data_IF_710044414876
#
_entry.id   IF_710044414876
#
_cell.length_a   1.000
_cell.length_b   1.000
_cell.length_c   1.000
_cell.angle_alpha   90.00
_cell.angle_beta   90.00
_cell.angle_gamma   90.00
#
_symmetry.space_group_name_H-M   'P 1'
#
loop_
_entity.id
_entity.type
_entity.pdbx_description
1 polymer ?
#
# COMPACT_ATOMS: atom_id res chain seq x y z
N UNK A 1 33.37 -18.71 50.04
CA UNK A 1 32.48 -17.18 49.79
C UNK A 1 31.04 -17.27 49.94
N UNK A 2 31.13 -16.24 50.31
CA UNK A 2 29.98 -15.36 51.15
C UNK A 2 28.77 -15.53 50.22
N UNK A 3 27.35 -16.06 50.02
CA UNK A 3 26.37 -16.41 49.53
C UNK A 3 25.71 -15.27 48.59
N UNK A 4 25.77 -14.00 49.60
CA UNK A 4 25.12 -13.01 48.68
C UNK A 4 25.69 -12.16 47.61
N UNK A 5 26.83 -12.91 47.35
CA UNK A 5 28.22 -12.41 46.15
C UNK A 5 27.87 -13.05 45.26
N UNK A 6 27.52 -14.59 45.34
CA UNK A 6 27.12 -15.32 44.29
C UNK A 6 25.86 -14.80 43.69
N UNK A 7 25.00 -14.68 44.40
CA UNK A 7 23.61 -14.05 44.55
C UNK A 7 23.72 -12.65 43.53
N UNK A 8 24.28 -11.56 43.39
CA UNK A 8 24.55 -10.42 43.10
C UNK A 8 25.22 -10.55 41.77
N UNK A 9 26.21 -11.42 41.55
CA UNK A 9 27.20 -12.12 40.30
C UNK A 9 26.45 -12.35 39.21
N UNK A 10 25.50 -13.32 39.81
CA UNK A 10 24.57 -14.06 38.82
C UNK A 10 22.96 -13.09 38.12
N UNK A 11 22.68 -11.87 39.13
CA UNK A 11 22.03 -11.13 38.50
C UNK A 11 22.21 -10.13 37.67
N UNK A 12 23.87 -9.97 37.89
CA UNK A 12 24.63 -8.95 37.34
C UNK A 12 24.72 -9.67 35.80
N UNK A 13 25.06 -10.69 35.66
CA UNK A 13 25.40 -11.21 34.25
C UNK A 13 23.80 -11.68 33.41
N UNK A 14 22.91 -11.52 34.63
CA UNK A 14 21.62 -11.72 33.62
C UNK A 14 21.29 -10.41 33.49
N UNK A 15 21.13 -9.10 33.97
CA UNK A 15 21.02 -7.62 33.44
C UNK A 15 22.28 -7.16 32.31
N UNK A 16 23.16 -7.67 32.60
CA UNK A 16 24.18 -7.29 31.46
C UNK A 16 23.75 -8.03 30.33
N UNK A 17 23.43 -9.40 29.90
CA UNK A 17 22.85 -10.53 29.25
C UNK A 17 21.62 -9.80 28.33
N UNK A 18 20.53 -9.26 29.37
CA UNK A 18 19.23 -8.73 28.74
C UNK A 18 19.81 -7.30 27.80
N UNK A 19 20.75 -6.52 28.42
CA UNK A 19 21.08 -5.06 27.85
C UNK A 19 21.91 -5.14 26.64
N UNK A 20 22.60 -6.34 26.27
CA UNK A 20 23.46 -6.48 25.42
C UNK A 20 22.66 -7.35 23.95
N UNK A 21 21.60 -8.36 24.66
CA UNK A 21 20.85 -8.19 24.01
C UNK A 21 19.77 -7.29 23.60
N UNK A 22 19.18 -6.44 23.99
CA UNK A 22 18.29 -5.38 23.97
C UNK A 22 18.89 -4.42 22.69
N UNK A 23 19.65 -3.74 23.19
CA UNK A 23 20.85 -2.94 22.17
C UNK A 23 21.01 -3.88 20.38
N UNK A 24 21.45 -5.22 20.76
CA UNK A 24 21.57 -5.73 19.59
C UNK A 24 20.40 -5.82 18.74
N UNK A 25 19.45 -6.50 19.30
CA UNK A 25 17.63 -6.41 18.68
C UNK A 25 17.82 -4.92 18.15
N UNK A 26 17.28 -3.96 19.07
CA UNK A 26 17.24 -2.26 18.85
C UNK A 26 17.98 -2.12 17.05
N UNK A 27 19.58 -2.40 17.08
CA UNK A 27 20.04 -2.13 15.90
C UNK A 27 19.74 -3.12 14.98
N UNK A 28 18.81 -4.36 15.07
CA UNK A 28 18.73 -5.33 13.79
C UNK A 28 17.64 -4.60 13.46
N UNK A 29 16.21 -4.17 14.34
CA UNK A 29 15.02 -3.29 14.28
C UNK A 29 15.42 -2.29 13.18
N UNK A 30 16.48 -1.11 13.43
CA UNK A 30 17.00 -0.25 12.97
C UNK A 30 17.39 -0.83 10.87
N UNK A 31 17.99 -1.67 11.18
CA UNK A 31 18.76 -2.49 9.79
C UNK A 31 17.39 -2.28 8.86
N UNK A 32 16.33 -3.71 9.47
CA UNK A 32 15.57 -4.02 8.72
C UNK A 32 14.55 -3.11 8.42
N UNK A 33 14.51 -2.08 8.76
CA UNK A 33 13.45 -0.79 8.75
C UNK A 33 14.07 0.15 7.38
N UNK A 34 15.72 0.03 7.29
CA UNK A 34 16.12 1.23 6.68
C UNK A 34 16.17 -0.11 4.90
N UNK A 35 16.16 -1.21 5.63
CA UNK A 35 16.25 -2.22 3.85
C UNK A 35 14.38 -2.08 3.58
N UNK A 36 13.82 -2.31 4.14
CA UNK A 36 11.96 -2.36 3.96
C UNK A 36 12.17 -0.57 3.39
N UNK A 37 12.84 0.48 3.68
CA UNK A 37 12.46 1.83 3.01
C UNK A 37 13.37 1.97 1.77
N UNK A 38 14.36 1.11 1.74
CA UNK A 38 15.38 0.98 0.39
C UNK A 38 14.75 0.50 -0.51
N UNK A 39 14.40 -0.36 -0.28
CA UNK A 39 13.35 -2.24 -1.12
C UNK A 39 11.93 -1.19 -1.77
N UNK A 40 10.95 -0.45 -1.32
CA UNK A 40 10.48 0.81 -1.32
C UNK A 40 10.76 1.65 -2.21
N UNK A 41 11.81 2.46 -1.73
CA UNK A 41 12.42 3.53 -2.44
C UNK A 41 12.78 2.74 -4.07
N UNK A 42 13.20 1.88 -4.34
CA UNK A 42 13.73 0.78 -5.80
C UNK A 42 12.78 0.73 -6.45
N UNK A 43 11.41 -0.01 -5.41
CA UNK A 43 10.76 0.01 -6.37
C UNK A 43 9.71 0.74 -6.97
N UNK A 44 9.74 2.49 -6.47
CA UNK A 44 9.02 3.06 -6.56
C UNK A 44 10.31 4.03 -7.83
N UNK A 45 11.53 4.18 -7.33
CA UNK A 45 12.17 4.80 -8.58
C UNK A 45 12.72 3.37 -9.96
N UNK A 46 12.16 2.10 -9.46
CA UNK A 46 12.36 1.08 -10.88
C UNK A 46 11.19 1.14 -11.41
N UNK A 47 10.03 2.15 -11.44
CA UNK A 47 8.83 3.07 -11.55
C UNK A 47 8.09 2.53 -12.78
N UNK A 48 8.61 1.72 -13.52
CA UNK A 48 7.41 1.30 -14.88
C UNK A 48 6.35 1.66 -15.10
N UNK A 49 5.92 2.83 -15.50
CA UNK A 49 4.46 3.21 -15.86
C UNK A 49 3.91 2.42 -16.75
N UNK A 50 2.98 1.33 -15.61
CA UNK A 50 2.29 0.81 -16.70
C UNK A 50 0.92 1.16 -17.15
N UNK A 51 -0.13 0.52 -18.02
CA UNK A 51 -1.05 1.13 -18.07
C UNK A 51 -1.86 -0.18 -18.30
N UNK A 52 -3.23 -0.29 -17.91
CA UNK A 52 -4.41 -1.26 -17.72
C UNK A 52 -5.54 -0.98 -18.05
N UNK A 53 -6.21 -1.28 -18.87
CA UNK A 53 -7.91 -1.13 -19.30
C UNK A 53 -8.80 -1.94 -18.87
N UNK A 54 -9.42 -1.66 -17.92
CA UNK A 54 -10.17 -2.90 -16.77
C UNK A 54 -11.84 -2.24 -17.26
N UNK A 55 -12.35 -3.59 -16.50
CA UNK A 55 -13.92 -3.07 -16.69
C UNK A 55 -14.63 -2.68 -15.20
N UNK A 56 -15.33 -1.92 -15.03
CA UNK A 56 -15.84 -1.89 -13.63
C UNK A 56 -17.09 -1.09 -13.72
N UNK A 57 -17.70 -1.44 -12.00
CA UNK A 57 -19.24 -0.94 -11.90
C UNK A 57 -19.17 0.24 -11.02
N UNK A 58 -19.49 1.17 -11.07
CA UNK A 58 -19.87 2.63 -10.13
C UNK A 58 -20.15 2.08 -9.06
N UNK A 59 -19.59 2.30 -7.90
CA UNK A 59 -20.07 2.21 -6.25
C UNK A 59 -20.42 3.58 -5.48
N UNK A 60 -19.87 4.63 -5.75
CA UNK A 60 -19.61 5.84 -5.16
C UNK A 60 -18.55 6.50 -5.94
N UNK A 61 -18.93 7.84 -5.84
CA UNK A 61 -18.36 9.26 -6.33
C UNK A 61 -18.11 10.06 -5.05
N UNK A 62 -16.91 10.49 -4.80
CA UNK A 62 -16.43 10.98 -3.28
C UNK A 62 -15.68 12.67 -4.19
N UNK A 63 -16.54 13.10 -5.09
CA UNK A 63 -15.81 14.87 -5.39
C UNK A 63 -14.78 15.23 -4.51
N UNK A 64 -14.90 15.40 -3.26
CA UNK A 64 -14.41 16.05 -2.08
C UNK A 64 -13.13 15.87 -2.03
N UNK A 65 -12.60 14.55 -2.25
CA UNK A 65 -11.06 13.90 -2.65
C UNK A 65 -10.87 13.74 -3.76
N UNK A 66 -11.62 13.49 -5.04
CA UNK A 66 -11.55 13.33 -6.16
C UNK A 66 -11.52 11.67 -6.50
N UNK A 67 -12.12 10.68 -5.78
CA UNK A 67 -11.67 9.48 -5.60
C UNK A 67 -13.04 8.79 -5.94
N UNK A 68 -13.25 7.85 -6.89
CA UNK A 68 -13.81 7.30 -7.62
C UNK A 68 -13.97 6.19 -7.37
N UNK A 69 -14.80 5.16 -6.46
CA UNK A 69 -14.66 3.83 -6.12
C UNK A 69 -15.84 2.87 -6.27
N UNK A 70 -14.99 2.28 -7.28
CA UNK A 70 -15.69 0.98 -8.07
C UNK A 70 -15.35 -0.30 -7.91
N UNK A 71 -16.12 -0.87 -7.78
CA UNK A 71 -15.76 -2.69 -8.59
C UNK A 71 -15.60 -2.98 -9.20
N UNK A 72 -13.74 -2.92 -9.85
CA UNK A 72 -12.93 -3.67 -10.99
C UNK A 72 -13.12 -5.17 -11.22
N UNK A 73 -12.84 -5.26 -12.45
CA UNK A 73 -12.67 -6.87 -13.09
C UNK A 73 -10.94 -6.80 -12.46
N UNK A 74 -10.41 -8.27 -12.88
CA UNK A 74 -9.48 -8.82 -12.46
C UNK A 74 -8.12 -7.65 -13.78
N UNK A 75 -7.36 -7.02 -12.67
CA UNK A 75 -6.33 -6.56 -13.02
C UNK A 75 -4.93 -7.31 -13.43
N UNK A 76 -4.37 -7.80 -14.40
CA UNK A 76 -3.67 -8.91 -14.87
C UNK A 76 -2.09 -8.32 -14.55
N UNK A 77 -1.60 -8.99 -13.38
CA UNK A 77 -0.41 -8.38 -12.83
C UNK A 77 -0.14 -7.71 -11.94
N UNK A 78 -1.57 -7.05 -11.34
CA UNK A 78 -1.31 -5.54 -10.35
C UNK A 78 -2.39 -6.70 -9.93
N UNK A 79 -3.38 -6.77 -9.46
CA UNK A 79 -4.65 -6.32 -8.72
C UNK A 79 -5.60 -7.46 -8.61
N UNK A 80 -6.37 -8.44 -7.93
CA UNK A 80 -7.25 -9.50 -8.22
C UNK A 80 -9.01 -8.26 -8.34
N UNK A 81 -9.95 -8.78 -8.76
CA UNK A 81 -10.93 -8.50 -8.91
C UNK A 81 -11.61 -7.60 -7.16
N UNK A 82 -11.85 -6.41 -6.89
CA UNK A 82 -12.26 -5.80 -6.13
C UNK A 82 -12.99 -4.67 -6.06
N UNK A 83 -13.35 -4.40 -5.06
CA UNK A 83 -14.26 -2.40 -4.65
C UNK A 83 -13.33 -1.81 -3.81
N UNK A 84 -12.72 -0.83 -4.86
CA UNK A 84 -11.75 0.01 -4.28
C UNK A 84 -12.25 1.60 -4.61
N UNK A 85 -11.34 2.77 -4.11
CA UNK A 85 -11.52 4.02 -4.84
C UNK A 85 -10.04 4.17 -5.49
N UNK A 86 -10.17 4.52 -6.74
CA UNK A 86 -9.05 5.04 -7.68
C UNK A 86 -9.48 7.13 -7.25
N UNK A 87 -8.44 7.47 -8.06
CA UNK A 87 -8.06 9.03 -8.16
C UNK A 87 -8.39 8.95 -9.31
N UNK A 88 -8.87 10.08 -10.48
CA UNK A 88 -9.28 10.88 -11.45
C UNK A 88 -7.91 11.55 -12.01
N UNK A 89 -7.23 11.70 -13.32
CA UNK A 89 -6.36 12.26 -13.48
C UNK A 89 -7.06 13.80 -13.77
N UNK A 90 -8.74 13.61 -13.90
CA UNK A 90 -9.53 14.94 -13.49
C UNK A 90 -10.59 14.80 -13.43
N UNK A 91 -11.20 15.50 -12.41
CA UNK A 91 -13.12 15.77 -12.25
C UNK A 91 -13.88 15.14 -13.06
N UNK A 92 -13.61 15.85 -14.41
CA UNK A 92 -14.57 16.08 -15.48
C UNK A 92 -14.92 14.58 -16.20
N UNK A 93 -13.67 13.25 -15.05
CA UNK A 93 -13.66 11.81 -16.08
C UNK A 93 -15.29 11.25 -15.46
N UNK A 94 -15.49 11.81 -14.01
CA UNK A 94 -16.17 11.25 -13.09
C UNK A 94 -17.74 12.08 -13.70
N UNK A 95 -17.89 13.34 -14.35
CA UNK A 95 -19.13 13.90 -14.35
C UNK A 95 -20.35 13.33 -14.98
N UNK A 96 -21.40 12.78 -14.48
CA UNK A 96 -22.73 12.13 -14.45
C UNK A 96 -22.96 11.19 -14.19
N UNK A 97 -21.29 10.45 -13.73
CA UNK A 97 -21.44 8.63 -13.65
C UNK A 97 -22.17 8.72 -12.49
N UNK A 98 -23.22 7.78 -12.50
CA UNK A 98 -24.31 7.04 -11.40
C UNK A 98 -23.90 5.54 -10.84
N UNK A 99 -23.81 5.80 -9.53
CA UNK A 99 -24.04 4.31 -9.02
C UNK A 99 -24.93 3.16 -9.58
N UNK A 100 -23.55 2.10 -9.96
CA UNK A 100 -24.35 1.10 -10.94
C UNK A 100 -23.76 1.30 -12.86
N UNK A 101 -23.22 2.36 -13.04
CA UNK A 101 -22.54 2.21 -14.51
C UNK A 101 -22.05 1.19 -14.56
N UNK A 102 -22.19 0.96 -15.19
CA UNK A 102 -20.90 -0.07 -15.99
C UNK A 102 -19.64 0.50 -16.89
N UNK A 103 -18.80 0.87 -16.96
CA UNK A 103 -17.55 1.65 -17.59
C UNK A 103 -16.21 0.75 -17.74
N UNK A 104 -15.79 1.03 -18.31
CA UNK A 104 -14.54 0.74 -18.92
C UNK A 104 -13.99 1.82 -18.51
N UNK A 105 -12.35 2.16 -17.93
CA UNK A 105 -11.65 2.76 -17.79
C UNK A 105 -10.74 1.98 -17.67
N UNK A 106 -9.33 3.17 -17.87
CA UNK A 106 -7.77 2.98 -18.00
C UNK A 106 -7.11 3.94 -16.84
N UNK A 107 -6.30 2.51 -16.17
CA UNK A 107 -5.67 3.21 -15.34
C UNK A 107 -3.81 3.27 -15.55
N UNK A 108 -3.03 3.86 -15.46
CA UNK A 108 -1.58 4.71 -15.57
C UNK A 108 -1.12 5.01 -14.60
N UNK A 109 0.18 4.58 -14.37
CA UNK A 109 0.82 4.52 -13.21
C UNK A 109 1.91 3.97 -12.93
N UNK A 110 2.83 3.91 -11.91
CA UNK A 110 3.71 3.22 -11.19
C UNK A 110 3.09 2.82 -9.68
N UNK A 111 2.95 0.77 -9.84
CA UNK A 111 2.17 0.23 -8.46
C UNK A 111 2.63 0.61 -7.55
N UNK A 112 1.99 1.16 -6.47
CA UNK A 112 0.61 0.77 -6.23
C UNK A 112 -0.13 2.35 -6.66
N UNK A 113 0.77 3.19 -7.16
CA UNK A 113 0.21 4.72 -7.68
C UNK A 113 -0.19 4.98 -8.68
N UNK A 114 -1.63 4.25 -9.18
CA UNK A 114 -2.41 4.12 -10.55
C UNK A 114 -3.18 5.67 -10.53
N UNK A 115 -3.48 6.02 -11.66
CA UNK A 115 -4.70 6.93 -11.54
C UNK A 115 -5.36 6.83 -12.89
N UNK A 116 -6.54 6.86 -13.01
CA UNK A 116 -7.75 7.27 -13.78
C UNK A 116 -7.41 7.72 -14.70
N UNK A 117 -7.36 7.60 -15.92
CA UNK A 117 -6.81 8.79 -17.18
C UNK A 117 -7.92 8.95 -18.38
N UNK A 118 -8.65 7.59 -18.69
CA UNK A 118 -9.81 8.10 -19.52
C UNK A 118 -11.14 6.83 -18.71
N UNK A 119 -12.09 6.93 -18.86
CA UNK A 119 -13.37 6.40 -18.46
C UNK A 119 -14.15 6.27 -20.05
N UNK A 120 -14.87 5.40 -20.32
CA UNK A 120 -15.66 4.97 -21.15
C UNK A 120 -17.08 4.13 -21.01
N UNK A 121 -18.39 4.79 -20.61
CA UNK A 121 -19.62 4.48 -20.60
C UNK A 121 -19.66 3.11 -21.36
N UNK A 122 -20.04 1.83 -20.69
CA UNK A 122 -20.56 0.52 -21.75
C UNK A 122 -22.17 0.51 -21.38
N UNK A 123 -22.49 1.57 -20.67
CA UNK A 123 -24.46 1.28 -20.60
C UNK A 123 -24.54 0.70 -18.72
N UNK A 124 -25.71 0.43 -18.12
CA UNK A 124 -26.47 0.32 -17.20
C UNK A 124 -26.37 -0.99 -16.47
N UNK A 125 -25.93 -1.41 -15.82
CA UNK A 125 -26.21 -2.85 -15.28
C UNK A 125 -27.05 -3.13 -14.62
#
# INVERSE_FOLDING_TARGET
MKLWKAIVLLNLAVGVGLLIGYLWWGREVARLRQETTRSLQAAVASGEERQWTVRGVVRSVIPEINVLVLTHEEIPGFMPSMTMGFRTATPQLYNGLEVGDRIRFTLKGVPPNVTIVAITREGKS
#
